data_IF_555286338451
#
_entry.id   IF_555286338451
#
_cell.length_a   1.000
_cell.length_b   1.000
_cell.length_c   1.000
_cell.angle_alpha   90.00
_cell.angle_beta   90.00
_cell.angle_gamma   90.00
#
_symmetry.space_group_name_H-M   'P 1'
#
loop_
_entity.id
_entity.type
_entity.pdbx_description
1 polymer ?
#
# COMPACT_ATOMS: atom_id res chain seq x y z
N UNK A 1 -34.96 0.72 -8.72
CA UNK A 1 -35.57 0.33 -9.67
C UNK A 1 -34.67 -0.95 -9.22
N UNK A 2 -34.64 -1.97 -10.18
CA UNK A 2 -34.58 -3.81 -9.84
C UNK A 2 -32.82 -3.65 -10.25
N UNK A 3 -32.02 -4.34 -9.54
CA UNK A 3 -30.50 -4.39 -9.83
C UNK A 3 -30.50 -4.91 -11.73
N UNK A 4 -31.20 -5.67 -11.66
CA UNK A 4 -30.94 -6.64 -12.86
C UNK A 4 -31.43 -5.68 -13.83
N UNK A 5 -32.84 -4.00 -13.90
CA UNK A 5 -32.70 -3.67 -14.78
C UNK A 5 -31.82 -2.88 -15.25
N UNK A 6 -31.13 -1.87 -14.15
CA UNK A 6 -29.93 -1.16 -14.03
C UNK A 6 -28.76 -2.04 -14.87
N UNK A 7 -28.55 -3.01 -14.52
CA UNK A 7 -27.78 -4.05 -15.51
C UNK A 7 -28.01 -4.06 -16.80
N UNK A 8 -29.45 -4.80 -17.17
CA UNK A 8 -30.06 -4.63 -18.21
C UNK A 8 -29.74 -3.35 -19.70
N UNK A 9 -29.98 -1.87 -18.43
CA UNK A 9 -29.62 -0.76 -19.25
C UNK A 9 -28.61 -0.07 -19.33
N UNK A 10 -27.22 -0.71 -18.72
CA UNK A 10 -25.79 -0.21 -18.80
C UNK A 10 -25.46 -1.44 -20.11
N UNK A 11 -25.92 -2.31 -19.98
CA UNK A 11 -25.68 -3.34 -21.46
C UNK A 11 -26.50 -3.07 -22.61
N UNK A 12 -27.38 -2.27 -22.65
CA UNK A 12 -28.26 -2.21 -24.03
C UNK A 12 -28.54 -0.34 -24.33
N UNK A 13 -27.80 0.18 -23.24
CA UNK A 13 -28.81 1.84 -23.60
C UNK A 13 -27.15 2.75 -23.38
N UNK A 14 -26.65 2.65 -22.43
CA UNK A 14 -25.23 3.05 -22.14
C UNK A 14 -25.55 4.24 -21.46
N UNK A 15 -24.59 5.33 -21.34
CA UNK A 15 -25.15 6.48 -20.34
C UNK A 15 -25.95 7.36 -20.94
N UNK A 16 -26.66 7.57 -20.21
CA UNK A 16 -27.36 9.15 -20.47
C UNK A 16 -26.93 10.14 -21.24
N UNK A 17 -26.73 10.75 -22.63
CA UNK A 17 -26.05 11.95 -22.88
C UNK A 17 -26.61 13.09 -22.45
N UNK A 18 -28.07 13.43 -21.98
CA UNK A 18 -28.57 14.44 -21.61
C UNK A 18 -27.58 15.00 -20.39
N UNK A 19 -28.11 13.83 -19.51
CA UNK A 19 -27.35 13.93 -18.09
C UNK A 19 -25.68 13.73 -17.96
N UNK A 20 -24.88 13.10 -18.93
CA UNK A 20 -23.86 12.96 -18.19
C UNK A 20 -22.78 13.82 -18.89
N UNK A 21 -23.11 14.71 -19.82
CA UNK A 21 -22.33 15.81 -20.72
C UNK A 21 -22.72 17.19 -19.79
N UNK A 22 -23.90 17.10 -19.21
CA UNK A 22 -23.92 18.48 -18.34
C UNK A 22 -23.16 18.34 -17.40
N UNK A 23 -23.33 17.21 -16.06
CA UNK A 23 -22.49 16.94 -15.12
C UNK A 23 -21.57 16.73 -15.16
N UNK A 24 -20.63 16.58 -16.35
CA UNK A 24 -19.23 16.32 -16.68
C UNK A 24 -18.66 17.86 -16.61
N UNK A 25 -19.15 18.80 -17.56
CA UNK A 25 -19.14 19.98 -17.62
C UNK A 25 -18.89 20.64 -16.56
N UNK A 26 -19.52 20.66 -15.52
CA UNK A 26 -19.46 20.85 -14.45
C UNK A 26 -18.61 20.29 -13.62
N UNK A 27 -18.49 19.10 -13.63
CA UNK A 27 -17.36 18.43 -12.32
C UNK A 27 -16.17 18.55 -12.99
N UNK A 28 -15.91 18.47 -14.19
CA UNK A 28 -14.24 18.85 -15.08
C UNK A 28 -13.45 19.94 -14.51
N UNK A 29 -13.99 21.56 -14.29
CA UNK A 29 -13.72 22.30 -14.15
C UNK A 29 -14.01 22.71 -12.44
N UNK A 30 -14.84 22.15 -12.08
CA UNK A 30 -14.86 22.02 -10.76
C UNK A 30 -13.52 21.40 -10.23
N UNK A 31 -13.06 20.42 -10.38
CA UNK A 31 -12.36 19.32 -9.88
C UNK A 31 -10.88 20.06 -10.52
N UNK A 32 -10.73 20.99 -11.78
CA UNK A 32 -9.30 21.06 -11.75
C UNK A 32 -9.72 22.30 -11.09
N UNK A 33 -9.94 23.26 -11.11
CA UNK A 33 -9.63 24.70 -10.16
C UNK A 33 -10.16 24.02 -8.78
N UNK A 34 -10.78 23.83 -8.19
CA UNK A 34 -10.94 23.10 -6.61
C UNK A 34 -10.27 22.22 -6.04
N UNK A 35 -10.05 20.95 -7.20
CA UNK A 35 -8.66 20.07 -6.59
C UNK A 35 -7.27 19.93 -7.17
N UNK A 36 -7.57 21.45 -8.31
CA UNK A 36 -6.26 21.49 -8.74
C UNK A 36 -5.70 20.12 -9.58
N UNK A 37 -6.34 19.73 -10.24
CA UNK A 37 -6.58 18.47 -10.62
C UNK A 37 -5.49 18.11 -11.60
N UNK A 38 -4.52 17.60 -11.76
CA UNK A 38 -3.37 16.83 -12.88
C UNK A 38 -3.72 16.28 -13.15
N UNK A 39 -3.37 15.91 -14.73
CA UNK A 39 -3.84 14.62 -15.45
C UNK A 39 -2.69 14.23 -16.18
N UNK A 40 -1.96 13.57 -16.09
CA UNK A 40 -0.74 13.08 -16.46
C UNK A 40 -0.59 11.45 -17.51
N UNK A 41 0.12 11.73 -18.74
CA UNK A 41 -0.30 10.43 -19.76
C UNK A 41 -1.98 10.13 -20.23
N UNK A 42 -2.46 11.26 -20.53
CA UNK A 42 -3.70 11.41 -21.43
C UNK A 42 -3.63 11.00 -22.69
N UNK A 43 -2.07 11.01 -23.43
CA UNK A 43 -1.57 10.44 -25.06
C UNK A 43 -1.78 9.08 -24.67
N UNK A 44 -1.46 8.12 -23.64
CA UNK A 44 -1.72 6.79 -23.44
C UNK A 44 -3.17 6.61 -23.42
N UNK A 45 -4.70 7.00 -23.51
CA UNK A 45 -5.66 6.89 -23.62
C UNK A 45 -6.58 6.75 -24.81
N UNK A 46 -6.69 5.50 -25.71
CA UNK A 46 -7.53 5.77 -27.00
C UNK A 46 -8.33 6.47 -26.92
N UNK A 47 -8.78 7.03 -27.92
CA UNK A 47 -10.17 8.03 -28.54
C UNK A 47 -10.97 7.13 -28.67
N UNK A 48 -11.34 6.14 -29.13
CA UNK A 48 -12.40 5.34 -29.72
C UNK A 48 -12.02 3.83 -29.47
N UNK A 49 -12.92 2.86 -29.49
CA UNK A 49 -13.29 1.22 -29.19
C UNK A 49 -12.63 0.75 -27.54
N UNK A 50 -12.83 -0.49 -27.23
CA UNK A 50 -12.65 -1.23 -26.45
C UNK A 50 -11.42 -0.73 -25.33
N UNK A 51 -11.99 -0.10 -23.95
CA UNK A 51 -10.76 0.08 -22.99
C UNK A 51 -11.14 -0.21 -21.42
N UNK A 52 -9.95 -0.94 -21.05
CA UNK A 52 -10.49 -1.25 -19.57
C UNK A 52 -9.66 -0.54 -19.12
N UNK A 53 -9.78 -0.19 -17.99
CA UNK A 53 -9.06 0.89 -17.24
C UNK A 53 -8.85 0.29 -15.75
N UNK A 54 -7.33 0.03 -15.43
CA UNK A 54 -7.37 -0.46 -14.03
C UNK A 54 -6.64 0.42 -13.36
N UNK A 55 -7.52 0.97 -12.02
CA UNK A 55 -6.63 1.16 -11.45
C UNK A 55 -6.71 1.44 -9.31
N UNK A 56 -6.18 2.07 -8.74
CA UNK A 56 -6.11 2.10 -7.14
C UNK A 56 -7.08 2.77 -6.90
N UNK A 57 -7.58 2.23 -5.78
CA UNK A 57 -9.10 2.81 -5.15
C UNK A 57 -8.78 3.76 -3.75
N UNK A 58 -9.22 4.62 -3.17
CA UNK A 58 -8.41 5.35 -2.16
C UNK A 58 -10.08 6.25 -2.00
N UNK A 59 -10.78 6.91 -2.48
CA UNK A 59 -11.56 7.36 -2.44
C UNK A 59 -13.07 7.23 -3.13
N UNK A 60 -14.31 7.88 -2.58
CA UNK A 60 -15.34 7.70 -3.59
C UNK A 60 -14.96 8.73 -4.80
N UNK A 61 -14.68 9.80 -4.56
CA UNK A 61 -14.20 10.11 -5.73
C UNK A 61 -13.47 9.52 -7.05
N UNK A 62 -12.37 8.91 -6.69
CA UNK A 62 -11.83 8.12 -8.19
C UNK A 62 -12.40 7.85 -9.24
N UNK A 63 -13.55 7.12 -9.09
CA UNK A 63 -13.88 7.48 -10.69
C UNK A 63 -14.67 8.64 -11.15
N UNK A 64 -14.97 9.36 -10.41
CA UNK A 64 -15.01 10.80 -11.35
C UNK A 64 -13.89 11.67 -12.05
N UNK A 65 -12.52 11.45 -10.42
CA UNK A 65 -11.77 11.95 -11.47
C UNK A 65 -10.85 11.47 -12.24
N UNK A 66 -11.23 9.85 -12.28
CA UNK A 66 -10.82 9.61 -13.50
C UNK A 66 -11.37 9.61 -14.75
N UNK A 67 -12.70 9.33 -14.80
CA UNK A 67 -13.65 9.95 -15.78
C UNK A 67 -12.83 11.12 -16.61
N UNK A 68 -12.72 11.94 -15.63
CA UNK A 68 -11.99 13.47 -15.98
C UNK A 68 -10.72 13.22 -17.17
N UNK A 69 -10.45 12.37 -17.32
CA UNK A 69 -8.97 11.94 -17.98
C UNK A 69 -9.42 11.59 -19.82
N UNK A 70 -10.29 11.05 -19.78
CA UNK A 70 -10.72 10.27 -20.81
C UNK A 70 -11.55 11.64 -21.91
N UNK A 71 -11.92 11.81 -23.12
CA UNK A 71 -13.10 12.56 -24.02
C UNK A 71 -14.72 11.99 -23.99
N UNK A 72 -14.89 10.69 -23.41
CA UNK A 72 -16.21 9.59 -23.56
C UNK A 72 -16.26 9.14 -22.08
N UNK A 73 -17.43 8.03 -22.11
CA UNK A 73 -18.17 7.72 -20.97
C UNK A 73 -17.21 6.55 -20.63
N UNK A 74 -17.30 6.68 -19.33
CA UNK A 74 -16.55 5.79 -18.54
C UNK A 74 -17.49 4.77 -17.46
N UNK A 75 -17.75 3.68 -17.60
CA UNK A 75 -18.64 3.03 -16.94
C UNK A 75 -17.59 2.34 -15.53
N UNK A 76 -18.50 2.17 -14.44
CA UNK A 76 -17.23 1.86 -12.91
C UNK A 76 -18.84 0.78 -12.50
N UNK A 77 -17.76 -0.03 -11.56
CA UNK A 77 -19.00 -0.48 -10.51
C UNK A 77 -18.70 0.14 -9.07
N UNK A 78 -20.21 0.15 -8.55
CA UNK A 78 -20.51 0.90 -7.54
C UNK A 78 -21.28 -0.22 -6.45
N UNK A 79 -21.09 0.39 -5.23
CA UNK A 79 -21.54 -0.55 -4.28
C UNK A 79 -23.46 -0.62 -4.87
N UNK A 80 -24.14 -1.72 -4.85
CA UNK A 80 -25.63 -1.88 -4.87
C UNK A 80 -26.38 -0.94 -4.14
N UNK A 81 -26.05 -0.88 -2.37
CA UNK A 81 -26.47 -0.28 -1.68
C UNK A 81 -26.97 1.49 -1.63
N UNK A 82 -25.77 1.70 -2.87
CA UNK A 82 -26.40 3.10 -3.39
C UNK A 82 -27.22 3.12 -4.87
N UNK A 83 -28.04 1.99 -5.04
CA UNK A 83 -28.94 2.32 -6.10
C UNK A 83 -30.58 1.94 -5.41
N UNK A 84 -30.46 1.74 -3.98
CA UNK A 84 -31.69 1.22 -3.05
C UNK A 84 -32.62 2.57 -3.55
N UNK A 85 -32.34 3.70 -3.40
CA UNK A 85 -33.14 4.96 -3.44
C UNK A 85 -33.01 5.45 -5.32
N UNK A 86 -34.55 5.10 -5.94
CA UNK A 86 -34.97 4.88 -6.91
C UNK A 86 -34.27 6.15 -7.94
N UNK A 87 -34.50 7.13 -7.27
CA UNK A 87 -33.62 8.59 -8.26
C UNK A 87 -32.28 8.35 -7.98
N UNK A 88 -31.80 8.51 -7.43
CA UNK A 88 -30.20 8.27 -6.87
C UNK A 88 -29.77 6.63 -7.73
N UNK A 89 -30.33 6.46 -7.76
CA UNK A 89 -29.83 4.47 -8.69
C UNK A 89 -30.03 4.97 -10.28
N UNK A 90 -31.39 5.75 -10.52
CA UNK A 90 -31.33 6.11 -11.57
C UNK A 90 -29.71 7.03 -12.23
N UNK A 91 -29.81 7.89 -11.79
CA UNK A 91 -28.85 9.54 -11.52
C UNK A 91 -27.29 8.65 -11.92
N UNK A 92 -26.78 7.83 -10.69
CA UNK A 92 -25.84 6.86 -10.65
C UNK A 92 -25.79 6.29 -11.91
N UNK A 93 -27.03 5.25 -12.36
CA UNK A 93 -26.60 4.94 -13.63
C UNK A 93 -26.56 5.23 -14.93
N UNK A 94 -27.25 6.56 -15.01
CA UNK A 94 -27.28 7.56 -16.02
C UNK A 94 -25.34 8.09 -16.38
N UNK A 95 -24.91 7.84 -15.21
CA UNK A 95 -23.13 8.20 -15.59
C UNK A 95 -22.60 7.45 -15.22
N UNK A 96 -23.17 6.15 -15.74
CA UNK A 96 -22.01 5.11 -15.88
C UNK A 96 -21.55 4.10 -14.33
N UNK A 97 -22.78 4.04 -13.58
CA UNK A 97 -22.15 3.93 -12.90
C UNK A 97 -23.27 1.90 -12.69
N UNK A 98 -22.68 0.90 -12.34
CA UNK A 98 -22.98 -0.34 -12.26
C UNK A 98 -23.05 -0.79 -11.10
N UNK A 99 -24.28 -1.60 -10.31
CA UNK A 99 -24.60 -2.03 -9.21
C UNK A 99 -24.10 -3.21 -8.99
N UNK A 100 -23.04 -3.80 -7.84
CA UNK A 100 -22.61 -4.73 -7.56
C UNK A 100 -22.58 -5.43 -6.14
N UNK A 101 -23.00 -6.50 -5.97
CA UNK A 101 -23.09 -7.23 -4.46
C UNK A 101 -21.78 -7.74 -4.26
N UNK A 102 -20.78 -7.01 -3.06
CA UNK A 102 -19.24 -7.38 -3.37
C UNK A 102 -19.76 -8.49 -2.52
N UNK A 103 -19.33 -9.56 -2.94
CA UNK A 103 -18.79 -11.19 -2.40
C UNK A 103 -20.03 -11.97 -2.54
N UNK A 104 -21.19 -11.82 -3.44
CA UNK A 104 -22.00 -12.88 -3.90
C UNK A 104 -21.95 -12.84 -5.59
N UNK A 105 -21.79 -11.64 -6.37
CA UNK A 105 -22.11 -11.60 -7.70
C UNK A 105 -20.97 -11.00 -8.54
N UNK A 106 -20.05 -11.87 -8.23
CA UNK A 106 -18.62 -11.88 -9.44
C UNK A 106 -18.91 -11.85 -10.75
N UNK A 107 -19.86 -12.72 -11.17
CA UNK A 107 -20.12 -13.08 -12.57
C UNK A 107 -20.94 -12.20 -13.49
N UNK A 108 -21.63 -11.56 -12.42
CA UNK A 108 -23.08 -10.55 -13.29
C UNK A 108 -22.23 -9.44 -13.73
N UNK A 109 -21.40 -8.87 -12.90
CA UNK A 109 -20.58 -7.80 -13.04
C UNK A 109 -19.31 -8.11 -13.92
N UNK A 110 -18.77 -9.42 -13.85
CA UNK A 110 -18.13 -9.58 -14.75
C UNK A 110 -18.15 -9.96 -16.74
N UNK A 111 -19.36 -10.26 -16.63
CA UNK A 111 -20.77 -10.39 -17.63
C UNK A 111 -21.07 -8.73 -18.12
N UNK A 112 -21.49 -7.96 -17.24
CA UNK A 112 -21.99 -6.51 -17.67
C UNK A 112 -20.68 -5.91 -18.44
N UNK A 113 -19.49 -6.16 -17.53
CA UNK A 113 -18.48 -5.69 -17.63
C UNK A 113 -17.94 -5.87 -19.25
N UNK A 114 -17.97 -7.10 -19.77
CA UNK A 114 -17.73 -7.49 -20.90
C UNK A 114 -18.57 -7.24 -21.83
N UNK A 115 -19.94 -7.18 -21.48
CA UNK A 115 -20.92 -6.59 -23.16
C UNK A 115 -20.58 -4.94 -22.90
N UNK A 116 -20.16 -4.61 -21.83
CA UNK A 116 -20.16 -3.27 -22.28
C UNK A 116 -18.25 -2.67 -23.12
N UNK A 117 -17.60 -3.77 -22.76
CA UNK A 117 -16.42 -3.71 -23.46
C UNK A 117 -15.93 -4.18 -25.04
N UNK A 118 -17.46 -5.11 -24.87
CA UNK A 118 -17.83 -5.82 -26.62
C UNK A 118 -18.75 -4.78 -27.52
N UNK A 119 -19.26 -3.60 -26.68
CA UNK A 119 -19.88 -2.61 -27.60
C UNK A 119 -18.72 -1.41 -28.10
N UNK A 120 -17.58 -1.88 -27.38
CA UNK A 120 -16.56 -0.58 -27.84
C UNK A 120 -16.71 0.19 -26.71
N UNK A 121 -17.15 0.22 -25.69
CA UNK A 121 -16.84 1.22 -24.16
C UNK A 121 -15.79 1.11 -23.42
N UNK A 122 -15.55 2.07 -22.56
CA UNK A 122 -14.44 2.10 -21.42
C UNK A 122 -15.35 1.31 -20.37
N UNK A 123 -14.44 0.48 -19.42
CA UNK A 123 -14.85 0.14 -18.16
C UNK A 123 -13.64 0.49 -17.18
N UNK A 124 -13.99 0.57 -16.72
CA UNK A 124 -12.98 1.05 -14.79
C UNK A 124 -13.32 0.18 -14.03
N UNK A 125 -12.05 -0.74 -13.66
CA UNK A 125 -12.23 -1.56 -12.92
C UNK A 125 -11.05 -1.21 -12.07
N UNK A 126 -11.64 -1.00 -10.55
CA UNK A 126 -10.19 -0.94 -9.03
C UNK A 126 -10.09 -2.85 -8.65
N UNK A 127 -8.75 -3.31 -9.02
CA UNK A 127 -8.54 -4.35 -8.63
C UNK A 127 -8.97 -5.06 -7.27
N UNK A 128 -8.42 -3.87 -6.61
CA UNK A 128 -8.39 -4.15 -5.09
C UNK A 128 -9.98 -4.39 -4.42
N UNK A 129 -10.94 -4.38 -5.05
CA UNK A 129 -12.42 -4.38 -5.00
C UNK A 129 -13.15 -3.75 -4.11
N UNK A 130 -11.80 -2.89 -2.74
CA UNK A 130 -12.10 -2.09 -1.58
C UNK A 130 -11.70 -0.78 -1.87
N UNK A 131 -11.96 0.25 -1.12
CA UNK A 131 -10.94 1.34 -0.62
C UNK A 131 -9.90 1.15 -0.14
N UNK A 132 -8.47 1.07 -0.30
CA UNK A 132 -7.58 0.66 0.13
C UNK A 132 -7.09 2.44 1.41
N UNK A 133 -6.90 2.38 2.44
CA UNK A 133 -6.47 3.67 3.00
C UNK A 133 -6.15 3.28 4.32
N UNK A 134 -5.58 3.97 5.41
CA UNK A 134 -4.06 4.64 5.52
C UNK A 134 -3.07 3.07 4.53
N UNK A 135 -1.97 4.23 3.80
CA UNK A 135 -0.65 2.68 3.73
C UNK A 135 -0.76 2.91 1.67
N UNK A 136 0.26 1.65 1.28
CA UNK A 136 0.66 1.13 0.39
C UNK A 136 -1.33 0.86 -0.83
N UNK A 137 -0.76 0.45 -1.55
CA UNK A 137 -1.43 -0.44 -2.33
C UNK A 137 -1.98 -1.59 -1.94
N UNK A 138 -3.33 -1.93 -1.98
CA UNK A 138 -3.68 -3.71 -1.73
C UNK A 138 -3.33 -4.98 -2.46
N UNK A 139 -3.98 -5.59 -2.20
CA UNK A 139 -3.81 -6.92 -2.93
C UNK A 139 -4.79 -6.79 -4.29
N UNK A 140 -4.34 -7.17 -5.75
CA UNK A 140 -5.28 -7.25 -6.49
C UNK A 140 -5.96 -8.13 -6.94
N UNK A 141 -7.49 -8.51 -7.32
CA UNK A 141 -7.98 -9.43 -7.62
C UNK A 141 -7.96 -9.73 -8.72
N UNK A 142 -7.86 -11.16 -9.48
CA UNK A 142 -8.15 -11.62 -10.88
C UNK A 142 -8.91 -11.05 -11.98
N UNK A 143 -9.89 -10.29 -11.41
CA UNK A 143 -11.21 -10.20 -12.36
C UNK A 143 -10.56 -9.46 -13.57
N UNK A 144 -9.73 -8.68 -13.01
CA UNK A 144 -8.65 -7.72 -14.20
C UNK A 144 -8.45 -8.19 -15.47
N UNK A 145 -7.18 -9.40 -15.16
CA UNK A 145 -7.26 -10.30 -16.19
C UNK A 145 -7.83 -11.30 -16.90
N UNK A 146 -8.94 -11.50 -16.68
CA UNK A 146 -10.09 -12.09 -16.72
C UNK A 146 -10.93 -11.42 -18.16
N UNK A 147 -11.27 -10.33 -17.54
CA UNK A 147 -11.90 -9.26 -18.58
C UNK A 147 -10.77 -8.91 -19.59
N UNK A 148 -9.78 -8.87 -19.28
CA UNK A 148 -8.88 -8.30 -20.78
C UNK A 148 -8.38 -9.51 -21.52
N UNK A 149 -8.38 -10.39 -21.13
CA UNK A 149 -8.51 -12.00 -21.58
C UNK A 149 -9.77 -11.96 -22.33
N UNK A 150 -11.07 -11.98 -21.96
CA UNK A 150 -12.09 -12.26 -22.64
C UNK A 150 -12.47 -11.04 -23.73
N UNK A 151 -11.73 -9.58 -23.03
CA UNK A 151 -12.43 -8.94 -24.45
C UNK A 151 -11.81 -8.60 -25.33
N UNK A 152 -10.18 -8.92 -25.17
CA UNK A 152 -9.15 -8.51 -25.96
C UNK A 152 -8.44 -7.22 -25.98
N UNK A 153 -9.75 -6.28 -24.86
CA UNK A 153 -9.46 -4.48 -24.52
C UNK A 153 -8.12 -4.43 -23.87
N UNK A 154 -7.74 -3.67 -24.70
CA UNK A 154 -6.46 -2.70 -24.02
C UNK A 154 -6.95 -2.29 -22.84
N UNK A 155 -5.81 -2.51 -21.99
CA UNK A 155 -5.66 -2.65 -20.34
C UNK A 155 -5.09 -1.22 -20.18
N UNK A 156 -5.66 -0.13 -19.72
CA UNK A 156 -4.56 0.93 -19.13
C UNK A 156 -4.55 0.99 -17.51
N UNK A 157 -3.20 1.24 -17.35
CA UNK A 157 -2.68 1.40 -15.68
C UNK A 157 -2.96 2.68 -15.46
N UNK A 158 -4.09 3.04 -14.36
CA UNK A 158 -3.98 4.29 -13.84
C UNK A 158 -3.40 4.74 -12.20
N UNK A 159 -2.85 5.69 -11.74
CA UNK A 159 -2.76 6.02 -10.37
C UNK A 159 -2.98 6.89 -10.17
N UNK A 160 -4.25 7.04 -8.90
CA UNK A 160 -4.86 8.26 -8.66
C UNK A 160 -3.87 8.49 -6.80
N UNK A 161 -3.69 9.95 -6.65
CA UNK A 161 -3.27 10.21 -5.16
C UNK A 161 -3.90 11.38 -4.91
N UNK A 162 -4.59 11.91 -3.65
CA UNK A 162 -4.70 13.07 -3.08
C UNK A 162 -6.30 13.15 -3.05
N UNK A 163 -7.02 11.81 -3.65
CA UNK A 163 -8.23 12.02 -3.58
C UNK A 163 -8.92 11.21 -2.07
N UNK A 164 -8.14 10.86 -1.24
CA UNK A 164 -7.98 10.28 -0.01
C UNK A 164 -8.31 11.84 1.09
N UNK A 165 -7.56 12.75 0.25
CA UNK A 165 -7.31 14.06 1.69
C UNK A 165 -8.71 15.00 1.21
N UNK A 166 -9.36 14.64 0.11
CA UNK A 166 -10.48 15.65 -0.34
C UNK A 166 -11.50 15.57 0.73
N UNK A 167 -12.10 14.42 0.74
CA UNK A 167 -13.14 14.44 1.99
C UNK A 167 -12.99 14.02 3.37
N UNK A 168 -13.36 15.20 4.34
CA UNK A 168 -12.90 14.83 5.73
C UNK A 168 -14.62 14.69 7.08
N UNK A 169 -15.06 13.63 7.08
CA UNK A 169 -16.21 13.56 7.38
C UNK A 169 -17.57 14.07 6.34
N UNK A 170 -17.81 15.29 6.43
CA UNK A 170 -18.93 15.52 5.18
C UNK A 170 -18.78 16.78 5.07
N UNK A 171 -17.33 17.18 4.90
CA UNK A 171 -16.70 18.35 4.34
C UNK A 171 -15.76 18.33 3.28
N UNK A 172 -15.88 18.60 1.91
CA UNK A 172 -15.14 18.54 0.97
C UNK A 172 -14.40 19.67 1.03
N UNK A 173 -12.85 19.32 1.47
CA UNK A 173 -11.74 20.89 1.19
C UNK A 173 -10.72 20.42 0.12
N UNK A 174 -10.20 21.68 -0.78
CA UNK A 174 -9.67 21.55 -1.69
C UNK A 174 -7.85 21.06 -1.31
N UNK A 175 -7.85 20.22 -1.95
CA UNK A 175 -6.38 19.70 -1.93
C UNK A 175 -5.91 19.19 -3.39
N UNK A 176 -5.05 19.09 -3.56
CA UNK A 176 -4.06 18.86 -4.87
C UNK A 176 -4.62 17.39 -5.21
N UNK A 177 -5.02 16.66 -5.93
CA UNK A 177 -5.59 15.50 -6.97
C UNK A 177 -4.56 15.73 -7.84
N UNK A 178 -4.05 14.24 -7.81
CA UNK A 178 -3.29 13.94 -9.26
C UNK A 178 -3.35 12.67 -9.79
N UNK A 179 -3.80 12.54 -11.42
CA UNK A 179 -3.62 11.05 -11.75
C UNK A 179 -2.66 10.96 -12.94
N UNK A 180 -1.85 9.46 -13.26
CA UNK A 180 -1.30 9.19 -13.96
C UNK A 180 -1.70 7.85 -14.80
N UNK A 181 -1.81 8.06 -15.85
CA UNK A 181 -2.10 7.01 -16.80
C UNK A 181 -0.71 6.70 -17.50
N UNK A 182 -0.52 4.65 -17.28
CA UNK A 182 0.67 4.36 -17.95
C UNK A 182 0.20 4.08 -19.47
N UNK A 183 0.88 3.56 -20.49
CA UNK A 183 0.94 2.75 -21.07
C UNK A 183 0.13 1.47 -21.39
N UNK A 184 -0.89 1.42 -22.71
CA UNK A 184 -1.87 0.43 -22.56
C UNK A 184 -1.14 -1.06 -22.73
N UNK A 185 -1.71 -2.29 -21.95
CA UNK A 185 -1.29 -3.35 -22.14
C UNK A 185 -2.25 -4.14 -22.88
N UNK A 186 -1.61 -4.78 -23.96
CA UNK A 186 -3.04 -5.75 -24.83
C UNK A 186 -2.87 -6.92 -24.59
N UNK A 187 -3.50 -8.28 -24.58
CA UNK A 187 -3.17 -9.27 -24.50
C UNK A 187 -4.21 -10.20 -25.43
N UNK A 188 -3.56 -11.41 -25.42
CA UNK A 188 -4.39 -12.43 -26.60
C UNK A 188 -5.93 -12.57 -26.10
N UNK A 189 -6.94 -12.70 -27.04
CA UNK A 189 -8.15 -12.69 -26.85
C UNK A 189 -8.26 -14.55 -26.78
N UNK A 190 -8.72 -15.27 -25.13
CA UNK A 190 -8.72 -15.93 -24.61
C UNK A 190 -10.36 -16.65 -24.68
N UNK A 191 -11.28 -17.53 -24.51
CA UNK A 191 -12.30 -17.89 -24.72
C UNK A 191 -12.36 -18.78 -23.00
N UNK A 192 -13.30 -18.46 -22.04
CA UNK A 192 -13.35 -19.33 -20.84
C UNK A 192 -11.53 -19.55 -20.18
N UNK A 193 -10.70 -18.28 -19.94
CA UNK A 193 -9.44 -17.92 -19.04
C UNK A 193 -9.58 -19.33 -17.99
N UNK A 194 -8.49 -19.71 -17.70
CA UNK A 194 -8.46 -20.57 -16.41
C UNK A 194 -7.90 -19.42 -15.68
N UNK A 195 -8.06 -19.85 -14.35
CA UNK A 195 -8.18 -19.05 -12.98
C UNK A 195 -6.96 -18.20 -12.77
N UNK A 196 -5.81 -19.47 -12.88
CA UNK A 196 -4.54 -19.23 -13.11
C UNK A 196 -3.99 -18.45 -14.06
N UNK A 197 -4.25 -18.32 -15.13
CA UNK A 197 -3.89 -17.40 -16.74
C UNK A 197 -4.75 -16.27 -16.09
N UNK A 198 -6.03 -15.99 -15.94
CA UNK A 198 -6.44 -14.54 -15.57
C UNK A 198 -5.33 -14.09 -14.17
N UNK A 199 -5.26 -14.47 -13.24
CA UNK A 199 -3.98 -14.20 -12.29
C UNK A 199 -3.18 -13.76 -12.84
N UNK A 200 -1.78 -14.79 -13.85
CA UNK A 200 -0.90 -14.37 -13.93
C UNK A 200 -1.04 -13.17 -14.98
N UNK A 201 -2.26 -12.54 -15.99
CA UNK A 201 -2.34 -11.47 -16.37
C UNK A 201 -2.57 -10.11 -15.47
N UNK A 202 -3.31 -10.59 -14.10
CA UNK A 202 -3.36 -9.62 -13.37
C UNK A 202 -1.98 -9.66 -12.31
N UNK A 203 -1.11 -9.99 -12.46
CA UNK A 203 -0.19 -9.63 -11.68
C UNK A 203 1.30 -9.46 -12.41
N UNK A 204 0.17 -9.55 -14.24
CA UNK A 204 1.62 -8.29 -14.72
C UNK A 204 0.94 -6.89 -14.95
N UNK A 205 -0.64 -6.69 -15.24
CA UNK A 205 -0.99 -4.96 -14.69
C UNK A 205 -0.54 -4.52 -13.43
N UNK A 206 -1.07 -5.35 -12.60
CA UNK A 206 -0.87 -4.68 -11.30
C UNK A 206 0.10 -3.35 -11.11
N UNK A 207 1.93 -4.57 -11.08
CA UNK A 207 3.16 -3.51 -11.12
C UNK A 207 2.87 -2.26 -11.86
N UNK A 208 2.06 -2.21 -12.84
CA UNK A 208 2.27 -0.97 -13.91
C UNK A 208 1.32 0.14 -13.48
N UNK A 209 0.42 -0.26 -12.91
CA UNK A 209 -0.46 0.89 -11.71
C UNK A 209 0.19 0.99 -10.11
N UNK A 210 0.93 0.08 -9.68
CA UNK A 210 2.23 0.44 -8.69
C UNK A 210 3.01 1.37 -9.46
N UNK A 211 3.82 1.19 -10.16
CA UNK A 211 5.13 2.24 -11.01
C UNK A 211 3.98 3.29 -10.91
N UNK A 212 2.66 3.85 -11.57
CA UNK A 212 1.88 5.25 -12.29
C UNK A 212 1.86 5.61 -10.52
N UNK A 213 1.72 4.73 -9.49
CA UNK A 213 0.93 5.04 -7.93
C UNK A 213 2.75 5.93 -7.61
N UNK A 214 3.90 5.03 -7.17
CA UNK A 214 4.95 5.01 -6.49
C UNK A 214 5.81 6.68 -7.50
N UNK A 215 5.76 6.63 -8.79
CA UNK A 215 5.89 7.84 -9.52
C UNK A 215 5.37 9.20 -9.05
N UNK A 216 3.77 9.42 -9.02
CA UNK A 216 2.91 9.92 -8.13
C UNK A 216 3.26 10.69 -6.53
N UNK A 217 4.16 9.74 -6.20
CA UNK A 217 4.88 9.97 -4.76
C UNK A 217 4.35 8.82 -3.55
N UNK A 218 3.08 8.01 -3.92
CA UNK A 218 2.79 6.86 -3.50
C UNK A 218 3.74 6.12 -2.69
N UNK A 219 2.90 5.18 -2.08
CA UNK A 219 4.36 4.49 -0.48
C UNK A 219 4.27 2.97 -1.34
N UNK A 220 5.72 2.88 -1.51
CA UNK A 220 6.29 1.40 -2.70
C UNK A 220 6.21 0.43 -1.69
N UNK A 221 5.90 -0.37 -2.47
CA UNK A 221 5.96 -2.07 -1.73
C UNK A 221 6.88 -1.67 -1.13
N UNK A 222 7.22 -2.45 0.46
CA UNK A 222 8.22 -2.41 0.95
C UNK A 222 9.17 -4.04 0.48
N UNK A 223 10.60 -3.57 0.04
CA UNK A 223 11.10 -5.18 -1.04
C UNK A 223 12.38 -5.54 -0.35
N UNK A 224 13.02 -4.70 0.14
CA UNK A 224 14.34 -4.80 1.19
C UNK A 224 14.33 -4.09 2.24
N UNK A 225 15.00 -4.74 3.26
CA UNK A 225 15.32 -4.50 4.49
C UNK A 225 16.44 -4.93 4.91
N UNK A 226 17.27 -4.13 5.79
CA UNK A 226 18.22 -4.00 6.65
C UNK A 226 18.25 -3.46 8.36
N UNK A 227 18.53 -4.93 8.80
CA UNK A 227 18.40 -4.82 10.17
C UNK A 227 19.92 -4.53 10.58
N UNK A 228 20.01 -3.19 11.74
CA UNK A 228 21.43 -2.76 12.13
C UNK A 228 21.44 -3.28 13.71
N UNK A 229 21.81 -3.91 13.94
CA UNK A 229 21.65 -5.07 15.05
C UNK A 229 21.25 -6.19 15.17
N UNK A 230 22.43 -6.80 15.68
CA UNK A 230 22.15 -8.64 15.14
C UNK A 230 21.98 -9.36 17.11
N UNK A 231 21.38 -8.37 17.32
CA UNK A 231 20.93 -9.23 18.70
C UNK A 231 20.00 -10.11 18.42
N UNK A 232 18.96 -10.59 19.91
CA UNK A 232 17.79 -11.61 19.68
C UNK A 232 16.78 -10.90 18.72
N UNK A 233 16.35 -9.68 19.73
CA UNK A 233 15.42 -9.54 18.66
C UNK A 233 15.71 -8.20 17.16
N UNK A 234 16.51 -8.42 16.58
CA UNK A 234 17.14 -8.12 15.56
C UNK A 234 16.94 -9.03 14.34
N UNK A 235 17.70 -9.94 15.00
CA UNK A 235 17.70 -11.38 14.59
C UNK A 235 16.05 -12.14 14.20
N UNK A 236 15.51 -11.76 15.33
CA UNK A 236 13.77 -12.50 14.95
C UNK A 236 13.12 -11.62 14.28
N UNK A 237 13.36 -10.22 14.25
CA UNK A 237 12.85 -9.40 12.60
C UNK A 237 13.29 -9.63 11.57
N UNK A 238 14.48 -10.01 11.27
CA UNK A 238 15.18 -10.45 9.66
C UNK A 238 14.62 -11.70 9.84
N UNK A 239 14.64 -12.51 10.55
CA UNK A 239 13.99 -14.01 9.98
C UNK A 239 12.52 -13.58 9.52
N UNK A 240 11.60 -13.13 10.50
CA UNK A 240 10.19 -12.48 10.07
C UNK A 240 9.90 -11.75 8.98
N UNK A 241 10.88 -11.20 9.00
CA UNK A 241 10.74 -10.48 7.09
C UNK A 241 11.35 -10.95 6.30
N UNK A 242 12.40 -11.85 6.03
CA UNK A 242 12.50 -12.89 5.30
C UNK A 242 11.66 -13.48 4.94
N UNK A 243 10.45 -14.26 5.76
CA UNK A 243 9.40 -14.75 5.61
C UNK A 243 8.55 -14.24 5.13
N UNK A 244 8.24 -13.04 5.13
CA UNK A 244 6.72 -11.92 4.69
C UNK A 244 8.00 -11.82 3.14
N UNK A 245 8.86 -12.28 2.42
CA UNK A 245 9.15 -12.21 1.03
C UNK A 245 9.90 -11.26 0.89
N UNK A 246 10.70 -10.46 2.00
CA UNK A 246 11.60 -9.39 1.80
C UNK A 246 13.20 -9.67 1.51
N UNK A 247 14.00 -9.34 0.62
CA UNK A 247 15.39 -9.29 0.65
C UNK A 247 15.63 -8.62 2.39
N UNK A 248 16.75 -9.43 2.87
CA UNK A 248 16.63 -8.87 4.49
C UNK A 248 18.52 -9.07 4.11
N UNK A 249 18.80 -7.86 4.89
CA UNK A 249 20.26 -7.65 5.31
C UNK A 249 20.23 -7.74 6.84
N UNK A 250 21.08 -8.20 7.71
CA UNK A 250 21.79 -8.51 9.23
C UNK A 250 22.76 -7.97 9.40
N UNK A 251 23.16 -6.87 9.71
CA UNK A 251 24.00 -5.84 10.23
C UNK A 251 24.59 -6.04 11.58
N UNK A 252 26.18 -6.86 11.62
CA UNK A 252 26.66 -7.07 12.57
C UNK A 252 27.71 -6.02 13.02
N UNK A 253 28.18 -5.78 14.51
CA UNK A 253 29.03 -4.63 14.66
C UNK A 253 30.50 -5.12 13.92
N UNK A 254 30.58 -6.70 13.50
CA UNK A 254 32.43 -6.74 13.57
C UNK A 254 32.54 -7.66 12.23
N UNK A 255 33.23 -7.53 11.27
CA UNK A 255 33.23 -8.28 10.13
C UNK A 255 33.09 -9.86 10.71
N UNK A 256 34.50 -10.01 11.49
CA UNK A 256 34.71 -11.08 12.14
C UNK A 256 33.16 -12.54 12.52
N UNK A 257 32.35 -11.39 13.37
CA UNK A 257 31.22 -11.66 13.84
C UNK A 257 30.08 -12.09 12.68
N UNK A 258 29.91 -11.33 11.41
CA UNK A 258 29.65 -11.71 10.66
C UNK A 258 30.18 -13.16 9.50
N UNK A 259 31.09 -13.46 9.96
CA UNK A 259 31.74 -14.57 8.44
C UNK A 259 31.45 -15.29 9.89
N UNK A 260 31.60 -15.40 10.72
CA UNK A 260 31.17 -16.70 11.90
C UNK A 260 29.33 -16.37 11.89
N UNK A 261 28.76 -15.80 11.96
CA UNK A 261 27.06 -16.21 11.34
C UNK A 261 26.95 -16.97 10.35
N UNK A 262 27.39 -16.42 9.13
CA UNK A 262 27.36 -16.95 7.78
C UNK A 262 27.89 -18.22 8.14
N UNK A 263 28.74 -18.50 8.48
CA UNK A 263 29.41 -20.14 8.95
C UNK A 263 28.79 -20.87 9.13
N UNK A 264 27.88 -20.15 10.26
CA UNK A 264 27.25 -21.29 11.50
C UNK A 264 25.65 -21.51 10.74
N UNK A 265 24.83 -20.32 10.17
CA UNK A 265 23.95 -20.23 9.94
C UNK A 265 22.95 -20.07 11.01
N UNK A 266 23.23 -19.88 11.82
CA UNK A 266 22.41 -19.28 13.50
C UNK A 266 23.15 -18.40 14.24
N UNK A 267 22.18 -17.73 14.90
CA UNK A 267 22.51 -16.30 15.96
C UNK A 267 22.97 -17.34 16.95
N UNK A 268 23.66 -17.17 17.83
CA UNK A 268 23.85 -17.26 19.49
C UNK A 268 22.95 -17.03 20.22
N UNK A 269 23.07 -15.56 19.71
CA UNK A 269 21.39 -14.31 20.56
C UNK A 269 20.20 -15.01 20.56
N UNK A 270 19.89 -16.41 19.34
CA UNK A 270 18.53 -16.61 19.04
C UNK A 270 18.79 -18.06 18.62
N UNK A 271 19.38 -19.03 19.79
CA UNK A 271 19.73 -20.35 19.33
C UNK A 271 18.96 -21.07 19.00
N UNK A 272 18.75 -22.06 18.09
CA UNK A 272 17.93 -22.82 17.34
C UNK A 272 17.24 -22.45 16.13
N UNK A 273 17.49 -21.69 15.76
CA UNK A 273 16.93 -20.83 14.47
C UNK A 273 17.63 -20.47 13.05
N UNK A 274 17.59 -21.35 12.44
CA UNK A 274 18.19 -20.79 11.10
C UNK A 274 18.65 -19.62 10.18
N UNK A 275 19.24 -19.05 9.86
CA UNK A 275 19.56 -17.41 8.80
C UNK A 275 19.43 -17.26 7.15
N UNK A 276 19.07 -19.34 7.05
CA UNK A 276 19.03 -18.94 5.73
C UNK A 276 18.15 -18.09 4.54
N UNK A 277 18.60 -17.87 3.97
CA UNK A 277 18.28 -16.55 3.07
C UNK A 277 18.65 -14.73 3.44
N UNK A 278 19.42 -14.51 4.54
CA UNK A 278 19.12 -13.31 5.04
C UNK A 278 20.86 -13.53 4.68
N UNK A 279 21.31 -12.13 4.24
CA UNK A 279 22.66 -11.86 4.22
C UNK A 279 22.98 -10.93 5.09
N UNK A 280 23.78 -11.92 6.28
CA UNK A 280 25.02 -11.57 7.36
C UNK A 280 25.85 -10.51 6.46
N UNK A 281 25.78 -9.32 7.52
CA UNK A 281 27.35 -8.44 6.72
C UNK A 281 27.70 -7.35 7.82
N UNK A 282 28.92 -6.94 7.77
CA UNK A 282 29.23 -6.23 8.77
C UNK A 282 28.15 -4.63 8.63
N UNK A 283 27.78 -3.62 9.33
CA UNK A 283 26.89 -3.01 9.38
C UNK A 283 27.29 -1.67 8.40
N UNK A 284 28.65 -1.31 8.46
CA UNK A 284 29.13 -0.78 7.79
C UNK A 284 29.51 -1.27 6.26
N UNK A 285 29.01 -2.47 5.71
CA UNK A 285 29.11 -2.85 4.34
C UNK A 285 27.54 -3.03 3.93
N UNK A 286 26.70 -2.82 4.66
CA UNK A 286 24.95 -3.05 4.54
C UNK A 286 24.70 -2.08 3.52
N UNK A 287 24.35 -2.65 2.24
CA UNK A 287 23.54 -1.63 1.16
C UNK A 287 22.51 -0.80 1.68
N UNK A 288 22.36 0.67 2.72
CA UNK A 288 21.29 0.91 3.02
C UNK A 288 20.64 1.99 1.88
N UNK A 289 21.61 1.91 0.98
CA UNK A 289 21.52 3.32 -0.21
C UNK A 289 20.07 2.67 -0.88
N UNK A 290 20.20 0.99 -0.77
CA UNK A 290 19.18 0.30 -1.47
C UNK A 290 17.62 0.07 -0.74
N UNK A 291 17.82 -0.11 -0.04
CA UNK A 291 16.88 -0.36 1.51
C UNK A 291 15.67 0.47 1.48
N UNK A 292 14.59 0.02 1.36
CA UNK A 292 13.27 0.52 1.46
C UNK A 292 12.89 0.72 3.11
N UNK A 293 13.46 -0.06 3.93
CA UNK A 293 13.06 -0.37 5.26
C UNK A 293 14.29 -0.17 5.95
N UNK A 294 14.67 0.64 7.18
CA UNK A 294 15.80 0.49 8.17
C UNK A 294 15.47 0.09 9.59
N UNK A 295 15.82 -1.17 10.02
CA UNK A 295 15.50 -0.78 11.43
C UNK A 295 16.94 -0.84 12.59
N UNK A 296 16.41 -0.04 13.20
CA UNK A 296 17.65 -0.32 14.23
C UNK A 296 17.32 -0.90 15.23
N UNK A 297 17.71 -1.85 15.96
CA UNK A 297 17.42 -2.97 16.72
C UNK A 297 18.78 -2.80 17.40
N UNK A 298 19.44 -1.68 18.05
CA UNK A 298 20.35 -1.57 18.97
C UNK A 298 20.01 -0.89 20.26
N UNK A 299 20.56 -1.25 21.52
CA UNK A 299 20.31 -0.25 22.53
C UNK A 299 20.36 0.96 21.92
N UNK A 300 19.47 2.19 23.50
CA UNK A 300 19.42 3.40 23.18
C UNK A 300 20.34 4.03 23.45
N UNK A 301 21.95 3.61 23.86
CA UNK A 301 22.86 4.14 24.19
C UNK A 301 23.98 4.25 23.12
N UNK A 302 23.48 3.11 21.99
CA UNK A 302 24.44 2.89 20.98
C UNK A 302 23.70 3.98 19.86
N UNK A 303 23.08 4.17 19.73
CA UNK A 303 22.60 5.19 18.91
C UNK A 303 22.88 6.31 18.36
N UNK A 304 23.60 6.85 18.66
CA UNK A 304 24.59 7.96 18.82
C UNK A 304 25.70 7.57 17.70
N UNK A 305 26.17 6.77 18.10
CA UNK A 305 27.54 6.36 17.52
C UNK A 305 26.89 5.52 15.59
N UNK A 306 25.33 4.07 16.15
CA UNK A 306 24.98 4.24 14.86
C UNK A 306 24.81 5.11 13.84
N UNK A 307 23.81 6.35 14.16
CA UNK A 307 23.69 7.10 13.51
C UNK A 307 24.68 8.19 12.82
N UNK A 308 26.05 8.30 13.60
CA UNK A 308 26.94 9.06 12.86
C UNK A 308 27.63 7.83 12.23
N UNK A 309 27.32 6.87 12.23
CA UNK A 309 28.02 5.66 10.77
C UNK A 309 27.12 5.70 10.13
N UNK A 310 26.12 5.60 10.24
CA UNK A 310 24.83 4.83 9.18
C UNK A 310 24.09 5.98 9.00
N UNK A 311 23.57 6.97 9.49
CA UNK A 311 22.28 8.22 9.09
C UNK A 311 22.41 8.45 7.89
N UNK A 312 23.34 9.02 7.27
CA UNK A 312 23.89 10.35 6.32
C UNK A 312 23.30 8.61 4.68
N UNK A 313 23.62 7.63 4.81
CA UNK A 313 23.82 6.62 4.01
C UNK A 313 21.86 5.63 4.35
N UNK A 314 21.58 6.46 4.78
CA UNK A 314 19.96 6.04 4.81
C UNK A 314 19.47 6.95 3.68
N UNK A 315 18.46 6.16 2.44
CA UNK A 315 17.79 6.90 1.64
C UNK A 315 16.85 7.85 1.92
N UNK A 316 16.69 9.01 1.41
CA UNK A 316 15.61 9.96 1.41
C UNK A 316 13.69 9.04 1.76
N UNK A 317 14.09 7.75 0.82
CA UNK A 317 12.89 7.21 0.08
C UNK A 317 12.58 6.01 1.27
N UNK A 318 13.25 6.05 2.31
CA UNK A 318 13.38 4.39 3.34
C UNK A 318 12.76 4.87 4.41
N UNK A 319 11.40 4.18 4.85
CA UNK A 319 11.32 4.17 6.38
C UNK A 319 12.48 3.88 7.30
N UNK A 320 12.30 4.10 8.29
CA UNK A 320 13.25 4.01 9.28
C UNK A 320 12.32 3.82 10.55
N UNK A 321 13.15 2.14 11.07
CA UNK A 321 11.87 1.78 12.46
C UNK A 321 13.23 1.39 13.47
N UNK A 322 12.79 2.31 14.49
CA UNK A 322 13.37 2.46 15.48
C UNK A 322 12.82 1.46 17.25
N UNK A 323 13.89 0.74 17.30
CA UNK A 323 13.15 -0.59 18.18
C UNK A 323 14.33 -0.75 19.62
N UNK A 324 14.85 0.67 19.83
CA UNK A 324 15.83 0.71 20.84
C UNK A 324 14.61 1.30 22.14
N UNK A 325 14.83 0.25 23.11
CA UNK A 325 14.37 0.45 24.34
C UNK A 325 14.84 1.96 25.62
N UNK A 326 14.09 2.64 26.20
CA UNK A 326 14.66 3.38 27.06
C UNK A 326 15.24 4.86 26.63
N UNK A 327 15.96 5.68 27.35
CA UNK A 327 16.45 7.37 26.48
C UNK A 327 17.63 7.32 26.09
N UNK A 328 17.74 8.20 25.41
CA UNK A 328 19.18 8.00 24.52
C UNK A 328 20.19 9.18 25.58
N UNK A 329 21.21 8.94 25.96
CA UNK A 329 22.24 9.69 26.28
C UNK A 329 22.76 10.75 25.81
N UNK A 330 23.44 12.08 25.86
CA UNK A 330 23.39 12.70 27.74
C UNK A 330 21.75 13.35 27.57
N UNK A 331 21.13 13.81 26.30
CA UNK A 331 19.80 14.77 27.17
C UNK A 331 18.69 13.89 27.41
N UNK A 332 18.85 12.49 27.57
CA UNK A 332 17.61 11.82 27.73
C UNK A 332 16.49 11.51 26.94
N UNK A 333 16.40 11.98 25.79
CA UNK A 333 15.59 12.10 24.57
C UNK A 333 15.31 10.38 23.99
N UNK A 334 13.64 10.27 23.86
CA UNK A 334 13.05 9.11 23.34
C UNK A 334 13.83 8.53 22.27
N UNK A 335 13.82 7.33 21.77
CA UNK A 335 14.85 7.31 20.81
C UNK A 335 14.73 7.86 19.26
N UNK A 336 12.75 7.66 19.56
CA UNK A 336 12.48 8.30 18.11
C UNK A 336 12.55 9.61 17.80
N UNK A 337 12.53 10.24 18.55
CA UNK A 337 12.91 11.40 18.15
C UNK A 337 14.26 12.04 18.07
N UNK A 338 15.36 11.35 18.63
CA UNK A 338 16.62 11.25 18.67
C UNK A 338 16.60 11.18 16.69
N UNK A 339 16.38 10.07 16.94
CA UNK A 339 16.24 9.57 15.18
C UNK A 339 16.15 10.24 14.29
N UNK A 340 14.67 10.80 14.61
CA UNK A 340 13.85 11.14 13.49
C UNK A 340 14.98 13.23 13.34
N UNK A 341 15.68 13.52 14.03
CA UNK A 341 16.25 14.62 14.25
C UNK A 341 17.36 14.56 12.89
N UNK A 342 17.92 13.27 12.77
CA UNK A 342 19.60 12.97 12.32
C UNK A 342 19.19 11.74 11.17
N UNK A 343 18.43 11.48 10.49
CA UNK A 343 18.13 10.91 9.45
C UNK A 343 17.17 11.83 8.53
N UNK A 344 17.40 11.52 7.52
CA UNK A 344 16.79 12.25 5.90
C UNK A 344 15.22 11.39 5.83
N UNK A 345 15.30 10.17 6.24
CA UNK A 345 14.47 9.19 5.81
C UNK A 345 13.15 9.98 5.66
N UNK A 346 11.62 9.06 4.70
CA UNK A 346 11.04 9.40 4.74
C UNK A 346 10.06 9.35 5.82
N UNK A 347 10.11 8.83 6.62
CA UNK A 347 9.42 8.63 7.32
C UNK A 347 10.39 7.59 8.89
N UNK A 348 10.23 7.74 10.38
CA UNK A 348 10.15 7.24 11.08
C UNK A 348 9.54 6.48 11.94
N UNK A 349 9.00 5.43 12.29
CA UNK A 349 8.68 4.62 13.29
C UNK A 349 9.52 3.81 14.58
N UNK A 350 8.30 3.21 15.88
CA UNK A 350 8.54 3.00 16.14
C UNK A 350 7.85 1.55 16.17
N UNK A 351 8.42 0.45 16.26
CA UNK A 351 7.74 -0.73 17.18
C UNK A 351 7.93 -1.19 18.35
N UNK A 352 6.88 -1.26 18.90
CA UNK A 352 6.80 -2.01 20.35
C UNK A 352 6.37 -3.28 20.53
N UNK A 353 6.79 -4.04 21.31
CA UNK A 353 6.46 -5.53 21.32
C UNK A 353 6.93 -6.46 22.52
N UNK A 354 7.27 -7.63 22.18
CA UNK A 354 7.46 -8.69 23.51
C UNK A 354 8.29 -8.81 23.52
N UNK A 355 8.73 -8.36 25.09
CA UNK A 355 10.50 -8.08 26.19
C UNK A 355 10.90 -9.41 25.45
N UNK A 356 10.26 -10.59 25.11
CA UNK A 356 11.10 -12.31 24.67
C UNK A 356 11.51 -11.82 23.23
N UNK A 357 12.88 -11.95 22.69
CA UNK A 357 12.94 -11.76 21.74
C UNK A 357 12.59 -13.49 20.88
N UNK A 358 12.20 -14.55 21.64
CA UNK A 358 11.73 -15.57 20.79
C UNK A 358 10.18 -15.37 19.97
N UNK A 359 9.21 -14.46 21.04
CA UNK A 359 8.32 -14.17 20.76
C UNK A 359 8.02 -13.54 19.87
N UNK A 360 8.62 -12.66 18.78
CA UNK A 360 8.47 -12.23 17.86
C UNK A 360 8.39 -13.00 16.51
N UNK A 361 8.78 -14.11 16.67
CA UNK A 361 8.62 -15.30 15.84
C UNK A 361 7.06 -15.92 16.36
N UNK A 362 6.49 -15.49 17.50
CA UNK A 362 5.33 -16.77 17.34
C UNK A 362 4.04 -15.76 16.89
N UNK A 363 3.54 -17.08 16.54
CA UNK A 363 1.96 -16.32 15.66
C UNK A 363 0.87 -15.62 16.53
N UNK A 364 0.72 -14.36 16.40
CA UNK A 364 -0.50 -13.72 17.25
C UNK A 364 0.42 -13.43 18.45
N UNK A 365 1.44 -13.13 18.64
CA UNK A 365 2.57 -11.72 19.34
C UNK A 365 1.86 -10.56 19.07
N UNK A 366 1.76 -9.50 20.10
CA UNK A 366 1.05 -8.49 20.17
C UNK A 366 2.28 -7.02 19.70
N UNK A 367 2.10 -6.63 18.85
CA UNK A 367 2.90 -5.47 18.13
C UNK A 367 2.15 -4.15 18.14
N UNK A 368 2.95 -2.76 18.31
CA UNK A 368 2.11 -1.63 18.42
C UNK A 368 3.28 -0.81 17.27
N UNK A 369 2.85 -0.42 16.17
CA UNK A 369 3.82 0.21 14.94
C UNK A 369 2.90 1.73 15.05
N UNK A 370 3.99 3.06 15.35
CA UNK A 370 3.33 4.25 15.06
C UNK A 370 4.54 4.84 14.61
N UNK A 371 3.92 5.96 13.74
CA UNK A 371 4.53 7.17 13.51
C UNK A 371 3.93 8.27 13.06
N UNK A 372 4.26 9.31 12.96
CA UNK A 372 4.29 10.71 12.63
C UNK A 372 3.29 10.40 11.34
N UNK A 373 4.00 9.67 10.16
CA UNK A 373 3.70 9.17 9.12
C UNK A 373 2.18 8.28 9.34
N UNK A 374 1.81 8.52 9.34
CA UNK A 374 -0.01 7.31 9.60
C UNK A 374 0.04 6.56 8.35
N UNK A 375 0.76 6.82 6.91
CA UNK A 375 0.49 5.99 5.95
C UNK A 375 1.78 4.82 5.94
N UNK A 376 2.68 5.21 6.15
CA UNK A 376 3.96 4.53 6.80
C UNK A 376 3.57 3.90 8.38
N UNK A 377 3.12 4.29 8.90
CA UNK A 377 2.91 3.26 10.22
C UNK A 377 1.74 2.23 9.95
N UNK A 378 0.67 2.49 8.86
CA UNK A 378 -0.09 1.18 8.77
C UNK A 378 0.29 0.38 7.45
N UNK A 379 1.52 0.39 6.89
CA UNK A 379 2.46 -0.26 6.15
C UNK A 379 3.14 -0.99 6.55
N UNK A 380 3.53 -0.64 7.91
CA UNK A 380 4.51 -1.13 8.98
C UNK A 380 3.53 -2.42 9.51
N UNK A 381 2.38 -1.81 9.84
CA UNK A 381 1.46 -2.72 10.79
C UNK A 381 1.09 -4.09 9.72
N UNK A 382 0.81 -3.72 8.47
CA UNK A 382 0.74 -4.56 7.62
C UNK A 382 1.38 -5.60 7.37
N UNK A 383 2.63 -5.12 7.19
CA UNK A 383 4.26 -5.48 6.92
C UNK A 383 4.28 -6.69 7.70
N UNK A 384 3.79 -6.43 9.66
CA UNK A 384 3.69 -7.28 10.68
C UNK A 384 2.37 -8.51 10.58
N UNK A 385 1.50 -7.93 10.38
CA UNK A 385 0.74 -8.86 10.53
C UNK A 385 0.82 -10.11 9.38
N UNK A 386 1.82 -10.11 7.54
CA UNK A 386 2.40 -10.88 7.34
C UNK A 386 3.07 -11.68 7.90
N UNK A 387 4.49 -10.99 8.79
CA UNK A 387 5.18 -11.84 9.30
C UNK A 387 4.46 -12.92 10.43
N UNK A 388 2.79 -12.79 10.81
CA UNK A 388 2.17 -13.58 11.57
C UNK A 388 1.90 -12.38 13.33
N UNK A 389 2.14 -11.82 13.26
CA UNK A 389 1.76 -10.72 14.71
C UNK A 389 0.53 -10.29 14.59
N UNK A 390 -0.12 -9.92 15.51
CA UNK A 390 -1.25 -9.01 15.96
C UNK A 390 -0.78 -7.67 15.85
N UNK A 391 -0.38 -7.14 14.95
CA UNK A 391 -0.02 -5.88 15.01
C UNK A 391 -1.46 -4.97 15.02
N UNK A 392 -1.04 -3.61 15.39
CA UNK A 392 -2.12 -2.78 16.19
C UNK A 392 -1.13 -1.45 15.78
N UNK A 393 -2.06 -0.23 15.18
CA UNK A 393 -1.36 1.17 14.57
C UNK A 393 -1.26 1.88 16.31
N UNK A 394 -0.79 2.32 16.61
CA UNK A 394 -0.36 3.53 17.91
C UNK A 394 -0.72 4.72 17.81
N UNK A 395 -1.25 5.56 18.95
CA UNK A 395 -1.79 6.71 18.39
C UNK A 395 -0.77 7.70 18.20
N UNK A 396 0.35 7.73 19.64
CA UNK A 396 1.91 8.42 18.42
C UNK A 396 3.06 7.53 19.69
N UNK A 397 4.12 8.27 18.93
CA UNK A 397 5.66 7.50 19.00
C UNK A 397 5.84 7.32 20.23
N UNK A 398 5.88 8.45 20.96
CA UNK A 398 6.15 9.29 22.47
C UNK A 398 5.37 8.18 23.37
N UNK A 399 3.93 7.93 23.53
CA UNK A 399 3.44 7.00 24.33
C UNK A 399 3.69 5.99 23.81
N UNK A 400 4.26 5.55 22.81
CA UNK A 400 4.38 3.54 22.96
C UNK A 400 5.68 3.55 23.80
N UNK A 401 6.83 4.47 22.84
CA UNK A 401 8.01 4.59 23.74
C UNK A 401 8.00 4.35 25.09
N UNK A 402 7.13 5.10 26.10
CA UNK A 402 7.43 5.51 27.49
C UNK A 402 6.38 4.61 27.78
N UNK A 403 5.83 3.53 27.54
CA UNK A 403 4.73 2.56 28.10
C UNK A 403 5.84 1.53 28.59
N UNK A 404 7.09 1.29 27.99
CA UNK A 404 8.32 0.33 28.15
C UNK A 404 8.78 1.39 28.98
N UNK A 405 9.19 2.47 29.02
CA UNK A 405 9.74 2.98 30.28
C UNK A 405 8.95 2.98 31.90
N UNK A 406 7.48 2.53 31.72
CA UNK A 406 6.81 3.09 33.08
C UNK A 406 6.77 1.57 33.66
N UNK A 407 6.65 0.09 32.40
CA UNK A 407 6.88 -0.89 32.70
C UNK A 407 8.14 -1.18 33.44
N UNK A 408 8.91 -0.95 33.18
CA UNK A 408 10.43 -1.18 33.74
C UNK A 408 10.62 -0.25 35.23
N UNK A 409 10.59 0.44 35.18
CA UNK A 409 10.41 1.27 36.77
C UNK A 409 9.04 0.89 37.18
N UNK A 410 8.38 0.33 36.92
CA UNK A 410 7.31 -0.43 37.86
C UNK A 410 8.12 -2.08 38.34
N UNK A 411 8.79 -2.63 37.14
CA UNK A 411 9.87 -3.52 37.67
C UNK A 411 10.99 -4.02 38.35
N UNK A 412 11.40 -2.34 38.09
CA UNK A 412 12.66 -1.80 39.66
C UNK A 412 12.12 -1.62 41.01
N UNK A 413 10.99 -1.69 40.86
CA UNK A 413 10.70 -1.05 42.27
C UNK A 413 9.91 -1.84 42.44
N UNK A 414 9.48 -3.67 41.89
CA UNK A 414 9.03 -4.58 42.77
C UNK A 414 9.88 -5.88 42.67
N UNK A 415 11.41 -5.13 42.61
CA UNK A 415 12.78 -6.03 43.45
C UNK A 415 13.84 -5.01 44.07
N UNK A 416 13.01 -4.55 44.30
CA UNK A 416 13.83 -3.59 45.14
C UNK A 416 12.54 -3.40 46.79
#
# INVERSE_FOLDING_TARGET
MDAHALHQRARTKGVNPLVYWPVRWVLIPFFRLYFRLGRIGREHLPADGPLLLAANHRSFLDPFVIGAMLKRPVYYVAKKELFHNRLQGWFLNALGAVPVDRGASDQEMLTTARTILDRGDVVLIFPEGTRVRPGGLGTPKRGIGRLALESGAPVVPIAVIGTENVRRKLRIRPHRVTIRAGRPLTFPTVQNPSRNLAQAVTDRVWPCVALQWEWLGGLSPLRRATVIGDGACGTSLAIGLRRAGLEVQLGTRTREHAEQLRAARENPALPGIDLDGIDVVRANEADLASSDLVLLAVPSRALPWVLAAHGERIPEKAGVVVLSKGLVPPLETVPSAFVSERVVARAVAVLDGPDDPADWLEAGANVVAASTDRAFAAQLTQLMRSVGLEARTGADMTSVERRDELAERRRSRAVA
#
